data_IF_716959586444
#
_entry.id   IF_716959586444
#
_cell.length_a   1.000
_cell.length_b   1.000
_cell.length_c   1.000
_cell.angle_alpha   90.00
_cell.angle_beta   90.00
_cell.angle_gamma   90.00
#
_symmetry.space_group_name_H-M   'P 1'
#
loop_
_entity.id
_entity.type
_entity.pdbx_description
1 polymer ?
#
# COMPACT_ATOMS: atom_id res chain seq x y z
N UNK A 1 -12.26 -3.02 -7.15
CA UNK A 1 -10.98 -2.56 -6.44
C UNK A 1 -11.32 -1.39 -5.76
N UNK A 2 -12.54 -0.89 -5.60
CA UNK A 2 -13.09 0.08 -4.29
C UNK A 2 -12.99 -0.30 -2.78
N UNK A 3 -13.26 -2.07 -3.06
CA UNK A 3 -13.55 -2.83 -2.07
C UNK A 3 -11.62 -2.92 -0.92
N UNK A 4 -11.03 -3.06 -1.61
CA UNK A 4 -9.18 -2.69 -1.74
C UNK A 4 -9.04 -1.39 -0.94
N UNK A 5 -9.47 -0.09 -1.45
CA UNK A 5 -9.15 0.72 -1.26
C UNK A 5 -10.24 1.09 0.11
N UNK A 6 -11.30 0.85 0.26
CA UNK A 6 -11.77 0.91 1.81
C UNK A 6 -11.27 0.01 2.73
N UNK A 7 -10.90 -1.13 2.82
CA UNK A 7 -10.29 -2.13 3.70
C UNK A 7 -8.61 -1.47 4.02
N UNK A 8 -8.10 -0.79 3.46
CA UNK A 8 -6.77 0.03 3.13
C UNK A 8 -6.85 0.93 4.05
N UNK A 9 -8.13 2.07 3.60
CA UNK A 9 -8.36 3.20 4.66
C UNK A 9 -8.89 3.08 5.67
N UNK A 10 -10.10 1.89 6.02
CA UNK A 10 -9.58 1.22 7.16
C UNK A 10 -8.55 0.59 8.24
N UNK A 11 -8.38 0.02 7.81
CA UNK A 11 -6.96 -0.70 9.00
C UNK A 11 -6.10 0.81 8.91
N UNK A 12 -5.36 1.77 7.56
CA UNK A 12 -4.48 3.09 8.19
C UNK A 12 -5.38 3.93 9.54
N UNK A 13 -6.83 4.06 9.42
CA UNK A 13 -7.52 4.61 10.61
C UNK A 13 -7.05 4.37 12.18
N UNK A 14 -7.41 3.27 11.83
CA UNK A 14 -7.58 2.48 13.31
C UNK A 14 -6.03 1.71 13.77
N UNK A 15 -5.12 2.70 13.09
CA UNK A 15 -3.80 2.42 13.91
C UNK A 15 -3.09 3.83 14.16
N UNK A 16 -2.60 4.03 15.12
CA UNK A 16 -1.90 5.44 16.11
C UNK A 16 -0.57 5.56 15.26
N UNK A 17 0.18 6.74 14.84
CA UNK A 17 1.71 6.67 14.66
C UNK A 17 2.23 5.76 16.06
N UNK A 18 2.40 5.74 17.72
CA UNK A 18 2.43 5.26 18.71
C UNK A 18 2.37 3.54 18.37
N UNK A 19 1.41 2.66 18.23
CA UNK A 19 1.28 1.74 17.78
C UNK A 19 2.12 1.26 16.26
N UNK A 20 3.08 1.79 15.53
CA UNK A 20 3.69 1.46 14.70
C UNK A 20 5.18 2.31 15.03
N UNK A 21 5.17 2.46 15.99
CA UNK A 21 6.47 2.60 16.77
C UNK A 21 7.02 4.33 16.68
N UNK A 22 6.15 4.88 15.53
CA UNK A 22 6.25 6.81 15.42
C UNK A 22 6.14 7.19 16.54
N UNK A 23 6.96 8.95 16.68
CA UNK A 23 5.93 9.86 17.26
C UNK A 23 5.08 10.54 17.03
N UNK A 24 4.40 11.01 17.99
CA UNK A 24 3.10 11.35 17.23
C UNK A 24 3.78 12.45 17.34
N UNK A 25 4.19 12.67 15.73
CA UNK A 25 4.76 14.38 15.37
C UNK A 25 3.95 15.27 15.26
N UNK A 26 4.09 16.93 15.68
CA UNK A 26 3.70 18.26 15.41
C UNK A 26 2.48 18.13 16.57
N UNK A 27 1.96 19.21 16.80
CA UNK A 27 1.06 19.61 17.97
C UNK A 27 -0.30 20.14 16.96
N UNK A 28 -0.32 19.77 15.37
CA UNK A 28 -1.11 20.03 14.82
C UNK A 28 -2.05 18.71 13.63
N UNK A 29 -1.48 17.46 13.90
CA UNK A 29 -1.81 16.38 13.60
C UNK A 29 -3.44 16.87 13.07
N UNK A 30 -3.92 16.64 12.10
CA UNK A 30 -5.40 16.58 11.65
C UNK A 30 -6.30 15.13 11.45
N UNK A 31 -5.03 14.45 11.27
CA UNK A 31 -5.64 12.33 11.65
C UNK A 31 -6.09 12.16 12.46
N UNK A 32 -6.61 11.38 13.15
CA UNK A 32 -6.64 10.42 14.28
C UNK A 32 -5.51 9.25 14.03
N UNK A 33 -5.60 8.44 12.71
CA UNK A 33 -4.87 7.50 12.50
C UNK A 33 -4.10 7.77 11.89
N UNK A 34 -2.79 6.68 11.51
CA UNK A 34 -1.52 7.14 10.63
C UNK A 34 -1.94 7.80 8.74
N UNK A 35 -1.21 8.57 8.38
CA UNK A 35 -0.91 9.14 7.77
C UNK A 35 -0.72 8.51 6.02
N UNK A 36 -0.92 8.75 4.86
CA UNK A 36 -0.43 8.19 3.59
C UNK A 36 1.21 7.78 3.43
N UNK A 37 1.68 8.98 4.08
CA UNK A 37 3.38 9.46 4.11
C UNK A 37 3.55 8.03 4.93
N UNK A 38 2.99 8.37 6.51
CA UNK A 38 3.36 7.24 7.57
C UNK A 38 3.23 5.97 6.44
N UNK A 39 2.57 5.77 6.18
CA UNK A 39 2.27 4.01 6.01
C UNK A 39 3.39 4.28 4.72
N UNK A 40 3.01 4.79 3.83
CA UNK A 40 4.11 4.34 2.55
C UNK A 40 5.66 4.46 2.67
N UNK A 41 6.16 4.97 3.94
CA UNK A 41 7.51 4.83 4.39
C UNK A 41 7.50 3.98 4.87
N UNK A 42 6.94 3.47 5.79
CA UNK A 42 6.77 1.78 6.56
C UNK A 42 6.38 0.50 6.04
N UNK A 43 5.93 0.81 4.83
CA UNK A 43 5.56 -0.27 3.58
C UNK A 43 6.85 -0.09 2.78
N UNK A 44 7.42 1.11 2.54
CA UNK A 44 8.80 1.13 1.42
C UNK A 44 8.22 1.13 0.32
N UNK A 45 7.14 2.22 -0.01
CA UNK A 45 6.06 2.03 -1.08
C UNK A 45 6.17 3.92 -1.93
N UNK A 46 5.79 4.51 -2.60
CA UNK A 46 6.01 5.54 -2.74
C UNK A 46 4.66 6.15 -2.74
N UNK A 47 4.55 7.53 -2.22
CA UNK A 47 3.10 7.93 -1.66
C UNK A 47 2.19 7.86 -2.20
N UNK A 48 2.61 8.13 -3.54
CA UNK A 48 1.63 8.21 -4.85
C UNK A 48 0.89 7.17 -5.09
N UNK A 49 1.76 6.07 -4.62
CA UNK A 49 1.54 4.21 -5.00
C UNK A 49 0.03 4.16 -3.93
N UNK A 50 1.08 4.11 -2.93
CA UNK A 50 -0.16 3.91 -1.86
C UNK A 50 -1.49 4.58 -2.13
N UNK A 51 -1.63 5.97 -2.43
CA UNK A 51 -2.52 7.10 -2.67
C UNK A 51 -4.09 6.15 -3.82
N UNK A 52 -2.95 5.78 -4.64
CA UNK A 52 -3.65 5.46 -5.66
C UNK A 52 -4.59 3.71 -5.72
N UNK A 53 -3.41 3.36 -4.54
CA UNK A 53 -3.86 2.00 -3.61
C UNK A 53 -5.80 2.10 -3.27
N UNK A 54 -5.47 3.24 -2.58
CA UNK A 54 -6.80 3.59 -1.67
C UNK A 54 -7.85 4.29 -2.33
N UNK A 55 -7.08 4.82 -3.85
CA UNK A 55 -8.41 5.14 -4.16
C UNK A 55 -9.03 4.03 -5.62
N UNK A 56 -8.62 2.88 -5.28
CA UNK A 56 -8.95 1.93 -6.30
C UNK A 56 -8.54 2.19 -7.31
N UNK A 57 -7.30 2.79 -7.95
CA UNK A 57 -7.10 3.04 -9.41
C UNK A 57 -5.88 2.42 -9.76
N UNK A 58 -5.38 1.23 -9.23
CA UNK A 58 -4.40 0.69 -9.06
C UNK A 58 -4.78 -0.68 -9.39
N UNK A 59 -4.42 -1.27 -10.82
CA UNK A 59 -4.11 -3.11 -11.04
C UNK A 59 -2.97 -3.43 -10.80
N UNK A 60 -2.77 -4.79 -10.69
CA UNK A 60 -1.81 -5.43 -10.51
C UNK A 60 -0.79 -5.17 -9.07
N UNK A 61 -1.02 -5.23 -8.09
CA UNK A 61 0.14 -4.68 -7.23
C UNK A 61 0.96 -6.00 -7.31
N UNK A 62 2.01 -6.04 -7.07
CA UNK A 62 3.13 -6.84 -6.51
C UNK A 62 2.97 -7.70 -5.51
N UNK A 63 3.38 -8.68 -5.15
CA UNK A 63 3.19 -9.38 -4.04
C UNK A 63 3.66 -8.78 -2.82
N UNK A 64 5.01 -8.35 -3.06
CA UNK A 64 6.06 -7.56 -2.13
C UNK A 64 5.63 -6.66 -1.68
N UNK A 65 4.86 -5.66 -2.52
CA UNK A 65 4.17 -4.46 -1.85
C UNK A 65 3.00 -4.80 -1.10
N UNK A 66 2.39 -5.51 -1.39
CA UNK A 66 0.86 -5.90 -0.68
C UNK A 66 1.63 -6.74 0.64
N UNK A 67 3.36 -7.49 0.55
CA UNK A 67 3.44 -8.04 2.33
C UNK A 67 3.79 -6.50 2.90
N UNK A 68 4.60 -5.42 2.26
CA UNK A 68 4.91 -4.65 2.76
C UNK A 68 3.79 -3.45 3.25
N UNK A 69 2.94 -3.69 3.31
CA UNK A 69 1.54 -2.53 3.26
C UNK A 69 0.89 -3.26 4.80
N UNK A 70 0.67 -4.87 4.44
CA UNK A 70 0.64 -5.93 5.33
C UNK A 70 1.09 -5.57 6.71
N UNK A 71 2.88 -5.48 6.73
CA UNK A 71 3.24 -5.17 7.74
C UNK A 71 3.54 -3.96 8.01
N UNK A 72 3.04 -2.80 7.55
CA UNK A 72 3.06 -1.71 7.84
C UNK A 72 1.78 -1.11 8.88
N UNK A 73 0.67 -1.68 8.04
CA UNK A 73 -0.46 -2.49 8.32
C UNK A 73 -0.77 -2.91 9.69
N UNK A 74 0.23 -3.41 10.35
CA UNK A 74 0.04 -4.58 11.04
C UNK A 74 -1.05 -5.70 11.01
N UNK A 75 -1.16 -6.24 10.11
CA UNK A 75 -2.41 -6.90 9.65
C UNK A 75 -1.86 -8.20 9.91
N UNK A 76 -3.01 -9.16 10.59
CA UNK A 76 -3.03 -10.44 11.06
C UNK A 76 -2.94 -11.19 10.13
N UNK A 77 -2.48 -12.47 10.09
CA UNK A 77 -2.42 -13.01 8.96
C UNK A 77 -3.30 -13.83 8.18
N UNK A 78 -5.30 -13.54 8.72
CA UNK A 78 -6.08 -13.43 7.97
C UNK A 78 -6.48 -12.42 6.71
N UNK A 79 -6.23 -11.36 7.73
CA UNK A 79 -6.29 -10.16 6.94
C UNK A 79 -5.28 -9.71 6.16
N UNK A 80 -3.85 -10.18 6.13
CA UNK A 80 -2.82 -10.51 4.82
C UNK A 80 -3.58 -11.48 3.75
N UNK A 81 -3.90 -12.52 4.25
CA UNK A 81 -5.13 -13.37 2.86
C UNK A 81 -6.01 -12.59 2.01
N UNK A 82 -6.51 -11.82 3.26
CA UNK A 82 -7.70 -11.20 2.52
C UNK A 82 -7.07 -10.05 1.69
N UNK A 83 -6.05 -9.12 2.09
CA UNK A 83 -5.76 -8.36 0.83
C UNK A 83 -5.06 -8.83 -0.13
N UNK A 84 -4.64 -9.84 -0.22
CA UNK A 84 -4.05 -10.80 -1.65
C UNK A 84 -5.25 -10.97 -2.18
N UNK A 85 -6.51 -11.32 -1.78
CA UNK A 85 -7.46 -11.86 -2.34
C UNK A 85 -8.26 -11.23 -2.77
N UNK A 86 -8.43 -9.19 -2.15
CA UNK A 86 -8.73 -7.72 -2.85
C UNK A 86 -7.96 -7.66 -3.47
N UNK A 87 -6.67 -7.70 -3.75
CA UNK A 87 -5.64 -7.67 -4.49
C UNK A 87 -5.04 -8.13 -6.14
N UNK A 88 -6.26 -9.19 -6.50
CA UNK A 88 -6.43 -9.96 -7.41
C UNK A 88 -7.59 -9.22 -8.09
N UNK A 89 -6.81 -9.32 -9.38
CA UNK A 89 -7.55 -8.38 -10.72
C UNK A 89 -8.56 -9.26 -10.84
N UNK A 90 -9.97 -9.05 -11.63
CA UNK A 90 -10.97 -9.86 -11.32
C UNK A 90 -10.44 -10.79 -12.95
N UNK A 91 -10.77 -12.04 -12.91
CA UNK A 91 -10.69 -12.70 -13.74
C UNK A 91 -10.90 -12.62 -15.27
N UNK A 92 -9.84 -11.83 -16.03
CA UNK A 92 -10.05 -11.52 -17.25
C UNK A 92 -9.86 -12.90 -18.29
N UNK A 93 -10.92 -12.98 -18.97
CA UNK A 93 -11.24 -14.33 -19.96
C UNK A 93 -9.63 -13.97 -20.69
N UNK A 94 -8.65 -14.90 -21.28
CA UNK A 94 -7.56 -14.87 -22.02
C UNK A 94 -7.72 -14.49 -23.32
N UNK A 95 -7.49 -13.33 -22.60
CA UNK A 95 -6.58 -12.51 -24.31
C UNK A 95 -5.57 -12.25 -24.32
N UNK A 96 -4.99 -12.83 -25.40
CA UNK A 96 -3.40 -13.47 -25.65
C UNK A 96 -2.25 -12.42 -25.41
N UNK A 97 -0.90 -12.87 -25.55
CA UNK A 97 0.07 -11.76 -24.76
C UNK A 97 0.67 -10.83 -25.57
N UNK A 98 0.56 -9.47 -24.79
CA UNK A 98 0.58 -8.33 -25.45
C UNK A 98 2.03 -7.91 -24.67
N UNK A 99 3.61 -7.30 -24.74
CA UNK A 99 4.03 -6.51 -24.35
C UNK A 99 4.42 -6.10 -23.22
N UNK A 100 5.66 -6.50 -22.34
CA UNK A 100 6.43 -6.27 -21.12
C UNK A 100 5.89 -4.85 -20.94
N UNK A 101 5.31 -4.15 -20.20
CA UNK A 101 6.10 -3.02 -19.70
C UNK A 101 6.86 -2.82 -18.52
N UNK A 102 8.30 -2.67 -19.02
CA UNK A 102 8.80 -2.11 -18.32
C UNK A 102 9.27 -1.12 -17.13
N UNK A 103 8.82 -1.55 -16.15
CA UNK A 103 9.41 -0.98 -14.77
C UNK A 103 11.02 -0.66 -14.62
N UNK A 104 11.23 0.51 -14.73
CA UNK A 104 12.68 1.24 -14.76
C UNK A 104 13.14 1.02 -13.38
N UNK A 105 13.75 -0.06 -13.47
CA UNK A 105 15.19 0.34 -12.07
C UNK A 105 16.03 1.47 -12.79
N UNK A 106 15.41 2.70 -11.85
CA UNK A 106 16.47 4.19 -11.58
C UNK A 106 16.34 4.50 -10.27
N UNK A 107 16.78 3.95 -9.61
CA UNK A 107 16.84 4.78 -7.68
C UNK A 107 18.17 4.01 -7.82
N UNK A 108 19.28 4.50 -7.50
CA UNK A 108 20.94 4.17 -7.75
C UNK A 108 22.30 4.49 -8.26
N UNK A 109 22.18 5.88 -8.73
CA UNK A 109 23.17 6.42 -9.07
C UNK A 109 22.92 7.88 -8.44
N UNK A 110 23.65 8.27 -7.55
CA UNK A 110 24.38 9.61 -7.37
C UNK A 110 24.73 10.00 -5.90
N UNK A 111 25.95 9.74 -5.62
CA UNK A 111 26.61 10.78 -4.83
C UNK A 111 27.85 10.36 -3.99
N UNK A 112 29.03 10.45 -5.20
CA UNK A 112 30.47 10.65 -4.61
C UNK A 112 30.22 12.15 -3.90
#
# INVERSE_FOLDING_TARGET
>A
MIELGAFLKAKRAALTPQDVGLLAGDRMRRVAGLRREEVAMLADVGVDHYTRLEQGRTTGVSEAVLAGIGRALRLTDAEQTYLRALAKPPARPRSQPGGLSKISAATGALLD
#
